data_IF_538767428269
#
_entry.id   IF_538767428269
#
_cell.length_a   1.000
_cell.length_b   1.000
_cell.length_c   1.000
_cell.angle_alpha   90.00
_cell.angle_beta   90.00
_cell.angle_gamma   90.00
#
_symmetry.space_group_name_H-M   'P 1'
#
loop_
_entity.id
_entity.type
_entity.pdbx_description
1 polymer ?
#
# COMPACT_ATOMS: atom_id res chain seq x y z
N UNK A 1 5.57 1.98 -24.69
CA UNK A 1 5.49 2.79 -23.70
C UNK A 1 3.85 2.25 -22.75
N UNK A 2 4.05 1.20 -21.98
CA UNK A 2 3.26 0.37 -20.58
C UNK A 2 2.36 1.82 -19.89
N UNK A 3 3.10 2.48 -19.19
CA UNK A 3 2.45 3.52 -18.56
C UNK A 3 1.52 5.01 -18.78
N UNK A 4 1.52 4.94 -20.15
CA UNK A 4 0.40 5.60 -21.39
C UNK A 4 -0.80 4.89 -21.16
N UNK A 5 -0.64 3.36 -21.52
CA UNK A 5 -2.03 2.36 -21.42
C UNK A 5 -2.25 2.23 -19.83
N UNK A 6 -1.91 2.07 -19.11
CA UNK A 6 -2.15 2.23 -17.71
C UNK A 6 -2.95 3.92 -17.10
N UNK A 7 -2.71 4.84 -17.77
CA UNK A 7 -3.68 6.52 -17.49
C UNK A 7 -4.61 5.62 -18.35
N UNK A 8 -4.30 5.55 -19.42
CA UNK A 8 -5.65 5.24 -20.65
C UNK A 8 -6.88 4.43 -20.39
N UNK A 9 -6.50 3.58 -19.59
CA UNK A 9 -7.29 2.75 -18.79
C UNK A 9 -8.03 3.00 -17.75
N UNK A 10 -7.54 3.83 -17.03
CA UNK A 10 -7.61 4.18 -15.58
C UNK A 10 -8.74 5.42 -16.22
N UNK A 11 -8.53 6.56 -17.09
CA UNK A 11 -9.57 7.46 -17.18
C UNK A 11 -10.70 7.09 -17.96
N UNK A 12 -10.68 5.72 -18.89
CA UNK A 12 -11.71 4.99 -19.26
C UNK A 12 -12.49 4.66 -18.22
N UNK A 13 -11.82 4.07 -17.13
CA UNK A 13 -12.76 3.14 -16.00
C UNK A 13 -13.80 4.15 -15.45
N UNK A 14 -12.57 5.36 -15.15
CA UNK A 14 -13.45 6.71 -14.18
C UNK A 14 -14.51 6.97 -15.60
N UNK A 15 -14.56 7.14 -16.67
CA UNK A 15 -15.77 7.54 -17.39
C UNK A 15 -16.88 6.28 -17.45
N UNK A 16 -16.74 5.21 -16.81
CA UNK A 16 -17.68 4.37 -17.11
C UNK A 16 -17.81 3.39 -15.57
N UNK A 17 -17.71 4.52 -14.60
CA UNK A 17 -18.31 4.41 -13.25
C UNK A 17 -17.41 4.01 -12.29
N UNK A 18 -15.80 3.69 -12.94
CA UNK A 18 -14.87 3.65 -11.27
C UNK A 18 -15.19 4.68 -10.34
N UNK A 19 -15.25 4.80 -9.08
CA UNK A 19 -15.89 5.59 -7.94
C UNK A 19 -14.64 6.68 -8.25
N UNK A 20 -14.87 8.19 -7.86
CA UNK A 20 -14.49 8.88 -7.50
C UNK A 20 -13.80 9.35 -6.26
N UNK A 21 -12.91 10.19 -6.30
CA UNK A 21 -11.97 10.47 -5.07
C UNK A 21 -12.89 10.21 -3.27
N UNK A 22 -13.72 10.72 -3.56
CA UNK A 22 -14.81 11.37 -2.50
C UNK A 22 -15.54 10.38 -2.09
N UNK A 23 -16.07 9.26 -3.27
CA UNK A 23 -16.46 7.95 -3.21
C UNK A 23 -15.25 7.21 -2.45
N UNK A 24 -14.29 7.04 -2.64
CA UNK A 24 -13.46 5.87 -1.99
C UNK A 24 -12.95 6.48 -0.32
N UNK A 25 -13.41 7.86 -0.20
CA UNK A 25 -12.70 8.35 1.41
C UNK A 25 -14.14 7.75 2.12
N UNK A 26 -15.28 6.87 1.91
CA UNK A 26 -16.37 6.30 2.61
C UNK A 26 -16.05 5.00 2.73
N UNK A 27 -15.32 4.26 1.94
CA UNK A 27 -15.02 2.84 1.39
C UNK A 27 -13.81 2.64 2.34
N UNK A 28 -14.63 0.85 2.79
CA UNK A 28 -13.73 0.26 3.44
C UNK A 28 -11.95 -0.35 2.55
N UNK A 29 -10.65 -0.09 3.23
CA UNK A 29 -9.80 -0.26 3.04
C UNK A 29 -9.63 -1.56 1.63
N UNK A 30 -10.46 -3.08 2.19
CA UNK A 30 -10.16 -3.95 1.11
C UNK A 30 -11.02 -3.67 -0.23
N UNK A 31 -11.96 -3.02 0.18
CA UNK A 31 -13.02 -2.60 -0.56
C UNK A 31 -12.75 -1.58 -2.28
N UNK A 32 -11.72 -0.31 -1.73
CA UNK A 32 -10.98 0.12 -2.72
C UNK A 32 -9.58 -0.48 -2.79
N UNK A 33 -9.24 -1.28 -2.11
CA UNK A 33 -8.28 -2.39 -3.18
C UNK A 33 -9.15 -3.62 -3.79
N UNK A 34 -10.14 -3.76 -4.21
CA UNK A 34 -11.20 -4.61 -4.85
C UNK A 34 -11.57 -3.36 -5.49
N UNK A 35 -11.39 -2.36 -6.24
CA UNK A 35 -12.24 -1.48 -6.71
C UNK A 35 -10.80 -1.20 -7.74
N UNK A 36 -10.12 -0.94 -6.83
CA UNK A 36 -9.12 -0.29 -8.10
C UNK A 36 -7.77 -1.29 -8.70
N UNK A 37 -7.48 -2.69 -7.88
CA UNK A 37 -6.80 -3.39 -8.44
C UNK A 37 -7.45 -4.13 -10.01
N UNK A 38 -8.30 -3.66 -10.45
CA UNK A 38 -8.81 -4.33 -12.19
C UNK A 38 -8.50 -3.29 -13.20
N UNK A 39 -7.95 -1.65 -12.45
CA UNK A 39 -7.15 -1.00 -13.51
C UNK A 39 -5.81 -1.46 -13.79
N UNK A 40 -5.37 -0.71 -15.03
CA UNK A 40 -4.43 -2.02 -15.97
C UNK A 40 -3.66 -1.27 -15.18
N UNK A 41 -2.37 -1.64 -14.42
CA UNK A 41 -0.84 -1.14 -13.72
C UNK A 41 -1.59 -0.61 -12.51
N UNK A 42 -2.61 -1.02 -11.88
CA UNK A 42 -2.85 -0.61 -10.75
C UNK A 42 -2.74 -1.98 -9.41
N UNK A 43 -2.01 -2.06 -8.89
CA UNK A 43 -1.49 -3.42 -8.07
C UNK A 43 -2.04 -3.24 -6.28
N UNK A 44 -1.76 -4.33 -5.60
CA UNK A 44 -2.67 -3.65 -4.51
C UNK A 44 -1.92 -3.06 -3.65
N UNK A 45 0.30 -2.84 -3.93
CA UNK A 45 0.76 -2.52 -3.30
C UNK A 45 0.26 -0.07 -3.75
N UNK A 46 -0.08 -0.34 -5.05
CA UNK A 46 -0.29 0.80 -5.39
C UNK A 46 -1.24 1.44 -4.38
N UNK A 47 -2.70 0.66 -4.43
CA UNK A 47 -3.56 1.08 -4.40
C UNK A 47 -3.13 1.34 -2.00
N UNK A 48 -2.43 0.54 -1.60
CA UNK A 48 -1.69 0.82 -0.32
C UNK A 48 -1.09 2.08 -0.50
N UNK A 49 -0.68 2.68 -1.44
CA UNK A 49 0.29 3.86 -1.60
C UNK A 49 -0.97 5.36 -1.67
N UNK A 50 -2.07 4.73 -1.94
CA UNK A 50 -3.03 5.97 -2.28
C UNK A 50 -4.05 5.85 -0.79
N UNK A 51 -4.18 4.76 -0.55
CA UNK A 51 -4.65 4.71 1.16
C UNK A 51 -3.54 5.75 2.41
N UNK A 52 -2.23 5.21 2.57
CA UNK A 52 -1.83 6.24 3.13
C UNK A 52 -1.81 7.16 2.83
N UNK A 53 -1.26 7.82 1.40
CA UNK A 53 -0.60 9.07 0.92
C UNK A 53 -1.71 10.51 1.15
N UNK A 54 -2.96 9.54 0.17
CA UNK A 54 -4.22 10.54 -0.18
C UNK A 54 -5.22 10.40 0.57
N UNK A 55 -5.15 9.18 1.00
CA UNK A 55 -6.32 8.82 2.00
C UNK A 55 -6.27 8.60 3.41
N UNK A 56 -5.08 9.13 3.88
CA UNK A 56 -4.56 9.26 5.67
C UNK A 56 -5.01 7.94 6.04
N UNK A 57 -5.17 6.92 5.49
CA UNK A 57 -5.58 5.62 6.18
C UNK A 57 -4.62 5.31 7.42
N UNK A 58 -4.48 5.10 8.66
CA UNK A 58 -3.77 4.93 9.70
C UNK A 58 -2.92 3.41 10.04
N UNK A 59 -3.92 2.46 9.62
CA UNK A 59 -3.74 1.50 9.74
C UNK A 59 -3.54 0.05 8.65
N UNK A 60 -2.21 0.48 7.72
CA UNK A 60 -1.58 0.22 6.39
C UNK A 60 -0.36 -0.35 6.34
N UNK A 61 -0.27 -1.76 6.59
CA UNK A 61 0.93 -1.98 6.26
C UNK A 61 1.43 -2.88 4.50
N UNK A 62 2.40 -2.19 4.09
CA UNK A 62 2.46 -2.95 2.54
C UNK A 62 3.31 -3.78 2.48
N UNK A 63 3.05 -5.33 2.77
CA UNK A 63 3.91 -6.74 3.16
C UNK A 63 4.65 -6.98 1.75
N UNK A 64 4.03 -5.96 0.78
CA UNK A 64 4.79 -6.39 -0.58
C UNK A 64 6.40 -5.28 -0.44
N UNK A 65 6.28 -4.37 0.23
CA UNK A 65 6.86 -3.69 -0.04
C UNK A 65 8.49 -3.79 0.06
N UNK A 66 9.33 -3.46 -0.67
CA UNK A 66 10.73 -4.24 -0.34
C UNK A 66 11.41 -3.38 0.37
N UNK A 67 11.19 -2.52 1.09
CA UNK A 67 11.66 -1.10 1.76
C UNK A 67 11.10 -1.13 3.20
N UNK A 68 10.03 -1.35 3.09
CA UNK A 68 9.72 -2.23 4.37
C UNK A 68 10.06 -3.46 4.99
N UNK A 69 10.50 -4.51 3.79
CA UNK A 69 11.34 -5.56 4.24
C UNK A 69 12.47 -5.27 4.21
N UNK A 70 13.53 -4.68 4.05
CA UNK A 70 14.46 -4.43 4.07
C UNK A 70 14.74 -3.69 5.26
N UNK A 71 13.60 -2.84 5.57
CA UNK A 71 14.05 -1.95 7.17
C UNK A 71 13.55 -3.06 8.03
N UNK A 72 12.81 -3.72 8.28
CA UNK A 72 12.54 -4.77 9.09
C UNK A 72 13.53 -5.34 9.54
N UNK A 73 14.29 -5.61 8.33
CA UNK A 73 15.64 -6.77 8.57
C UNK A 73 16.27 -6.40 9.10
N UNK A 74 16.72 -5.08 8.63
CA UNK A 74 17.87 -3.80 9.38
C UNK A 74 17.62 -3.43 10.77
N UNK A 75 16.55 -2.82 11.36
CA UNK A 75 15.65 -3.02 12.83
C UNK A 75 15.66 -3.95 13.61
N UNK A 76 15.37 -4.83 13.19
CA UNK A 76 15.36 -6.01 14.42
C UNK A 76 16.18 -7.10 13.88
N UNK A 77 17.57 -6.61 13.28
CA UNK A 77 18.93 -7.44 13.31
C UNK A 77 18.41 -8.95 12.51
N UNK A 78 17.54 -8.90 11.77
CA UNK A 78 17.34 -10.54 10.61
C UNK A 78 18.19 -10.93 9.76
N UNK A 79 18.62 -12.13 9.98
CA UNK A 79 19.42 -12.94 8.53
C UNK A 79 18.89 -12.21 7.60
N UNK A 80 17.79 -13.07 7.59
CA UNK A 80 16.97 -13.08 6.05
C UNK A 80 16.01 -12.01 6.01
N UNK A 81 15.56 -11.74 4.29
CA UNK A 81 14.50 -11.05 4.47
C UNK A 81 13.13 -11.50 5.15
N UNK A 82 12.46 -10.50 5.58
CA UNK A 82 11.30 -11.43 6.02
C UNK A 82 10.00 -11.88 4.86
N UNK A 83 9.41 -13.23 5.55
CA UNK A 83 8.41 -13.24 4.12
C UNK A 83 7.46 -12.27 4.93
N UNK A 84 6.25 -12.66 4.02
CA UNK A 84 4.98 -11.46 4.03
C UNK A 84 3.89 -11.86 5.20
N UNK A 85 4.37 -13.17 5.40
CA UNK A 85 3.53 -14.18 6.86
C UNK A 85 4.19 -13.26 8.04
N UNK A 86 5.48 -13.31 7.93
CA UNK A 86 6.34 -12.87 9.25
C UNK A 86 6.09 -11.01 9.00
N UNK A 87 6.45 -10.71 8.27
CA UNK A 87 5.33 -9.21 8.61
C UNK A 87 4.06 -9.06 8.60
N UNK A 88 3.20 -9.68 8.31
CA UNK A 88 1.77 -9.52 8.86
C UNK A 88 1.42 -10.03 10.49
N UNK A 89 2.56 -11.05 10.63
CA UNK A 89 2.30 -11.35 12.63
C UNK A 89 3.19 -10.33 13.08
N UNK A 90 4.29 -9.39 12.71
CA UNK A 90 4.74 -8.46 13.62
C UNK A 90 3.78 -7.15 13.64
N UNK A 91 3.12 -7.13 12.49
CA UNK A 91 2.33 -5.82 12.07
C UNK A 91 1.43 -5.94 13.10
N UNK A 92 1.01 -7.41 13.27
CA UNK A 92 0.19 -7.21 14.69
C UNK A 92 0.33 -5.97 15.63
N UNK A 93 1.19 -6.17 16.07
CA UNK A 93 2.00 -5.13 17.04
C UNK A 93 2.13 -3.34 17.07
N UNK A 94 1.90 -3.49 15.47
CA UNK A 94 1.70 -2.05 15.36
C UNK A 94 0.26 -1.22 15.59
N UNK A 95 -0.78 -2.04 15.56
CA UNK A 95 -2.31 -1.43 15.53
C UNK A 95 -2.32 -0.80 16.65
N UNK A 96 -3.42 0.15 16.47
CA UNK A 96 -4.14 0.63 14.60
C UNK A 96 -2.99 1.88 14.05
N UNK A 97 -2.25 1.91 14.08
CA UNK A 97 -0.90 2.71 13.66
C UNK A 97 -0.51 2.09 12.53
N UNK A 98 -0.52 1.19 11.89
CA UNK A 98 0.48 0.39 11.02
C UNK A 98 1.07 1.42 9.79
N UNK A 99 0.63 2.02 9.09
CA UNK A 99 1.03 3.20 8.37
C UNK A 99 2.04 4.22 9.13
N UNK A 100 1.79 4.06 10.59
CA UNK A 100 3.01 5.15 11.12
C UNK A 100 4.47 4.29 11.33
N UNK A 101 3.95 3.11 11.83
CA UNK A 101 5.12 1.96 11.73
C UNK A 101 5.90 1.94 10.55
N UNK A 102 5.15 2.15 9.30
CA UNK A 102 5.86 1.74 7.49
C UNK A 102 6.38 2.77 7.47
N UNK A 103 5.84 4.21 7.90
CA UNK A 103 6.83 5.96 7.80
C UNK A 103 8.05 5.60 8.16
N UNK A 104 8.10 4.83 9.75
CA UNK A 104 9.27 4.74 10.42
C UNK A 104 9.99 4.16 9.75
N UNK A 105 9.97 2.99 8.91
CA UNK A 105 10.41 1.80 8.68
C UNK A 105 11.43 2.29 7.51
N UNK A 106 10.92 2.88 7.02
CA UNK A 106 11.11 3.56 5.35
C UNK A 106 12.13 4.84 5.97
N UNK A 107 12.29 5.51 7.16
CA UNK A 107 12.79 6.82 7.36
C UNK A 107 14.18 5.98 8.05
N UNK A 108 14.07 4.70 8.42
CA UNK A 108 14.99 3.97 9.01
C UNK A 108 16.47 3.50 7.91
N UNK A 109 15.70 3.64 6.81
CA UNK A 109 16.93 3.74 5.46
C UNK A 109 17.62 4.54 5.15
N UNK A 110 17.10 5.83 5.27
CA UNK A 110 17.70 6.87 5.34
C UNK A 110 18.98 7.16 5.89
N UNK A 111 19.92 7.52 5.34
CA UNK A 111 21.40 7.59 5.79
C UNK A 111 21.44 9.39 6.59
#
# INVERSE_FOLDING_TARGET
RPKVLYIKDLAQKVLHGLPALVELETMDDEEIIQTLTPVKGIGRWTVQMLLMFRLHRLDVLPVDDLGIRAAVRRVYNMTELPDKKTLEKMGQDWQPYRTIASWYLWRSLEN
#
